data_IF_113333870555
#
_entry.id   IF_113333870555
#
_cell.length_a   1.000
_cell.length_b   1.000
_cell.length_c   1.000
_cell.angle_alpha   90.00
_cell.angle_beta   90.00
_cell.angle_gamma   90.00
#
_symmetry.space_group_name_H-M   'P 1'
#
loop_
_entity.id
_entity.type
_entity.pdbx_description
1 polymer ?
#
# COMPACT_ATOMS: atom_id res chain seq x y z
N UNK A 1 -23.35 -12.42 1.16
CA UNK A 1 -22.53 -11.89 2.33
C UNK A 1 -21.37 -11.41 1.81
N UNK A 2 -20.59 -10.25 1.46
CA UNK A 2 -18.98 -9.95 1.01
C UNK A 2 -18.51 -9.69 2.50
N UNK A 3 -17.58 -11.13 2.15
CA UNK A 3 -16.44 -11.19 3.23
C UNK A 3 -15.90 -9.90 3.58
N UNK A 4 -15.74 -9.26 4.73
CA UNK A 4 -14.73 -7.79 5.00
C UNK A 4 -13.43 -7.87 4.84
N UNK A 5 -13.59 -6.71 4.04
CA UNK A 5 -11.86 -6.99 3.76
C UNK A 5 -10.73 -6.95 5.17
N UNK A 6 -10.08 -7.89 4.37
CA UNK A 6 -9.04 -7.41 6.14
C UNK A 6 -7.13 -7.07 5.09
N UNK A 7 -7.20 -6.25 5.77
CA UNK A 7 -5.61 -5.52 5.44
C UNK A 7 -4.39 -6.61 5.44
N UNK A 8 -3.62 -6.24 4.68
CA UNK A 8 -2.70 -7.47 4.71
C UNK A 8 -1.19 -6.58 4.28
N UNK A 9 0.01 -6.83 4.92
CA UNK A 9 1.41 -6.83 4.64
C UNK A 9 1.66 -6.89 3.39
N UNK A 10 2.10 -5.56 2.61
CA UNK A 10 1.87 -5.74 1.04
C UNK A 10 3.68 -5.17 0.68
N UNK A 11 4.21 -4.47 1.09
CA UNK A 11 5.46 -4.45 1.32
C UNK A 11 6.48 -5.42 1.73
N UNK A 12 7.15 -6.00 2.03
CA UNK A 12 8.37 -6.67 2.14
C UNK A 12 9.32 -5.95 2.92
N UNK A 13 9.58 -6.81 4.71
CA UNK A 13 10.36 -5.86 5.01
C UNK A 13 11.83 -5.51 4.48
N UNK A 14 12.70 -4.34 4.85
CA UNK A 14 13.71 -3.91 4.35
C UNK A 14 15.11 -4.85 4.02
N UNK A 15 15.11 -5.72 4.81
CA UNK A 15 16.34 -7.02 4.58
C UNK A 15 16.11 -7.51 3.08
N UNK A 16 14.79 -7.59 2.82
CA UNK A 16 14.01 -8.70 1.97
C UNK A 16 13.64 -7.49 0.80
N UNK A 17 13.64 -6.16 1.14
CA UNK A 17 13.30 -4.93 -0.35
C UNK A 17 14.13 -5.39 -1.16
N UNK A 18 13.84 -5.14 -2.44
CA UNK A 18 14.91 -5.79 -3.60
C UNK A 18 14.43 -4.40 -4.26
N UNK A 19 15.39 -3.17 -4.70
CA UNK A 19 14.44 -2.05 -5.45
C UNK A 19 14.92 -2.65 -7.06
N UNK A 20 14.36 -1.94 -8.35
CA UNK A 20 14.15 -1.98 -9.47
C UNK A 20 14.08 -3.60 -9.83
N UNK A 21 13.13 -4.26 -9.21
CA UNK A 21 12.92 -5.55 -10.22
C UNK A 21 11.91 -5.43 -10.98
N UNK A 22 12.62 -6.14 -12.06
CA UNK A 22 11.41 -5.66 -13.35
C UNK A 22 10.91 -7.10 -13.75
N UNK A 23 11.26 -8.38 -13.33
CA UNK A 23 10.89 -9.18 -13.99
C UNK A 23 9.68 -10.15 -13.33
N UNK A 24 9.49 -9.74 -12.29
CA UNK A 24 8.12 -10.42 -11.42
C UNK A 24 7.61 -9.27 -10.70
N UNK A 25 6.32 -8.82 -10.63
CA UNK A 25 5.74 -8.04 -9.81
C UNK A 25 4.07 -8.00 -9.88
N UNK A 26 3.56 -8.36 -8.60
CA UNK A 26 4.51 -8.33 -7.43
C UNK A 26 5.06 -9.77 -7.01
N UNK A 27 6.22 -9.29 -6.56
CA UNK A 27 7.58 -10.94 -6.16
C UNK A 27 7.04 -11.73 -5.16
N UNK A 28 6.10 -11.26 -4.57
CA UNK A 28 5.00 -12.45 -2.97
C UNK A 28 4.56 -12.60 -3.50
N UNK A 29 4.17 -13.93 -3.96
CA UNK A 29 2.65 -14.75 -4.63
C UNK A 29 1.49 -14.28 -3.72
N UNK A 30 1.78 -14.40 -2.19
CA UNK A 30 0.60 -14.27 -1.54
C UNK A 30 0.04 -13.24 -1.30
N UNK A 31 0.99 -12.05 -1.52
CA UNK A 31 0.40 -10.93 -2.01
C UNK A 31 -0.03 -10.46 -3.14
N UNK A 32 0.28 -11.16 -4.22
CA UNK A 32 -0.54 -11.41 -5.69
C UNK A 32 -1.64 -11.88 -5.83
N UNK A 33 -2.12 -13.00 -4.77
CA UNK A 33 -3.35 -13.73 -4.61
C UNK A 33 -4.42 -12.92 -3.52
N UNK A 34 -3.60 -12.10 -2.82
CA UNK A 34 -4.60 -11.38 -2.28
C UNK A 34 -5.14 -10.44 -3.01
N UNK A 35 -4.50 -9.65 -3.79
CA UNK A 35 -4.50 -8.46 -4.68
C UNK A 35 -5.58 -8.95 -5.73
N UNK A 36 -5.66 -10.24 -6.39
CA UNK A 36 -6.61 -11.38 -7.42
C UNK A 36 -7.99 -10.69 -6.93
N UNK A 37 -8.00 -10.92 -5.51
CA UNK A 37 -9.40 -11.09 -4.49
C UNK A 37 -9.57 -9.80 -4.53
N UNK A 38 -9.14 -9.00 -4.80
CA UNK A 38 -10.13 -7.33 -4.48
C UNK A 38 -10.97 -7.50 -5.95
N UNK A 39 -11.59 -6.41 -5.40
CA UNK A 39 -12.01 -5.47 -6.67
C UNK A 39 -11.16 -4.74 -7.78
N UNK A 40 -11.31 -5.42 -9.05
CA UNK A 40 -11.04 -5.26 -10.01
C UNK A 40 -10.75 -3.58 -10.42
N UNK A 41 -11.91 -3.19 -10.26
CA UNK A 41 -12.42 -1.52 -10.59
C UNK A 41 -11.27 -0.80 -9.59
N UNK A 42 -10.43 -1.34 -8.47
CA UNK A 42 -9.44 -0.12 -7.18
C UNK A 42 -8.33 -0.77 -8.18
N UNK A 43 -8.02 -1.36 -9.22
CA UNK A 43 -6.89 -1.48 -10.29
C UNK A 43 -5.87 -1.92 -9.25
N UNK A 44 -5.71 -2.88 -8.31
CA UNK A 44 -4.79 -3.39 -7.31
C UNK A 44 -3.47 -3.53 -7.30
N UNK A 45 -3.05 -3.99 -8.83
CA UNK A 45 -1.98 -4.14 -9.69
C UNK A 45 -1.34 -3.04 -10.03
N UNK A 46 -2.06 -1.99 -10.51
CA UNK A 46 -1.53 -0.75 -11.39
C UNK A 46 -1.31 -0.17 -10.15
N UNK A 47 -1.95 0.23 -8.59
CA UNK A 47 -1.68 0.94 -7.74
C UNK A 47 -0.56 0.35 -7.22
N UNK A 48 -0.28 -0.90 -6.89
CA UNK A 48 0.80 -1.19 -5.80
C UNK A 48 2.05 -1.07 -7.10
N UNK A 49 1.89 -1.21 -8.48
CA UNK A 49 3.47 -1.02 -9.05
C UNK A 49 3.57 0.16 -9.70
N UNK A 50 2.63 1.40 -9.36
CA UNK A 50 3.13 3.00 -9.18
C UNK A 50 3.54 3.15 -7.73
N UNK A 51 3.37 2.56 -6.48
CA UNK A 51 3.39 2.67 -5.46
C UNK A 51 5.10 2.33 -5.38
N UNK A 52 5.08 0.48 -5.56
CA UNK A 52 6.61 0.11 -5.63
C UNK A 52 7.83 1.14 -6.49
N UNK A 53 7.21 1.77 -7.59
CA UNK A 53 8.25 2.62 -8.19
C UNK A 53 8.22 4.02 -7.54
N UNK A 54 7.45 4.65 -6.86
CA UNK A 54 7.22 5.65 -5.80
C UNK A 54 8.24 5.40 -4.65
N UNK A 55 8.54 4.13 -4.14
CA UNK A 55 9.27 3.94 -2.81
C UNK A 55 10.70 4.18 -3.71
N UNK A 56 10.89 3.39 -5.03
CA UNK A 56 11.89 3.02 -5.69
C UNK A 56 12.71 4.41 -6.05
N UNK A 57 11.86 5.47 -6.23
CA UNK A 57 12.47 6.98 -6.54
C UNK A 57 12.93 7.46 -5.07
N UNK A 58 11.72 7.19 -4.12
CA UNK A 58 12.02 8.32 -2.69
C UNK A 58 13.21 8.23 -2.58
N UNK A 59 13.46 6.72 -2.38
CA UNK A 59 14.76 6.20 -1.68
C UNK A 59 15.98 6.44 -2.22
N UNK A 60 15.84 7.23 -3.37
CA UNK A 60 17.57 8.04 -3.72
C UNK A 60 17.47 9.68 -3.25
N UNK A 61 16.84 9.78 -2.29
CA UNK A 61 16.57 11.05 -1.29
C UNK A 61 17.01 10.45 0.08
N UNK A 62 17.42 9.20 0.62
CA UNK A 62 17.15 8.89 1.84
C UNK A 62 18.62 9.24 2.48
N UNK A 63 18.99 9.26 3.58
CA UNK A 63 19.64 9.84 3.80
C UNK A 63 20.48 8.32 4.66
N UNK A 64 22.09 8.08 4.93
CA UNK A 64 22.71 7.13 4.80
C UNK A 64 22.60 6.43 6.34
N UNK A 65 22.14 7.60 7.47
CA UNK A 65 22.55 7.02 9.05
C UNK A 65 21.20 6.25 9.09
N UNK A 66 20.03 6.51 8.55
CA UNK A 66 19.06 5.40 8.79
C UNK A 66 18.01 4.79 7.46
N UNK A 67 18.36 4.24 6.52
CA UNK A 67 17.57 3.59 5.51
C UNK A 67 16.57 2.45 5.80
N UNK A 68 17.24 1.83 7.13
CA UNK A 68 15.75 1.01 7.24
C UNK A 68 14.62 1.67 8.03
N UNK A 69 14.53 2.75 8.87
CA UNK A 69 13.65 3.95 9.44
C UNK A 69 12.87 4.39 8.18
N UNK A 70 13.87 5.42 6.99
CA UNK A 70 13.42 5.84 6.60
C UNK A 70 12.26 5.14 5.56
N UNK A 71 12.67 3.86 5.06
CA UNK A 71 11.97 3.00 4.08
C UNK A 71 10.38 2.05 5.19
N UNK A 72 10.58 2.16 6.58
CA UNK A 72 9.59 1.81 7.19
C UNK A 72 8.84 2.95 7.33
N UNK A 73 9.17 4.07 7.80
CA UNK A 73 8.39 5.18 7.74
C UNK A 73 7.58 5.52 6.42
N UNK A 74 8.23 4.84 5.55
CA UNK A 74 7.59 5.52 3.96
C UNK A 74 6.44 4.42 3.71
N UNK A 75 6.87 3.17 3.46
CA UNK A 75 6.08 1.75 3.20
C UNK A 75 4.45 2.21 4.36
N UNK A 76 5.02 2.16 5.33
CA UNK A 76 3.87 2.13 6.35
C UNK A 76 2.82 3.25 6.17
N UNK A 77 2.60 4.53 5.65
CA UNK A 77 1.76 5.50 5.21
C UNK A 77 0.92 4.88 3.84
N UNK A 78 1.90 4.23 3.09
CA UNK A 78 1.64 3.71 1.28
C UNK A 78 0.38 2.50 1.57
N UNK A 79 1.09 1.67 2.62
CA UNK A 79 0.31 0.34 2.86
C UNK A 79 -1.09 0.73 3.48
N UNK A 80 -1.28 1.80 4.48
CA UNK A 80 -2.01 2.14 4.84
C UNK A 80 -3.16 3.11 3.68
N UNK A 81 -2.80 3.90 3.15
CA UNK A 81 -3.44 4.47 2.00
C UNK A 81 -3.89 3.24 0.69
N UNK A 82 -3.03 1.90 0.50
CA UNK A 82 -3.32 1.16 -0.32
C UNK A 82 -4.29 0.07 0.49
N UNK A 83 -4.59 -0.15 1.31
CA UNK A 83 -5.37 -0.76 2.13
C UNK A 83 -6.71 -0.31 2.26
N UNK A 84 -7.05 0.84 2.82
CA UNK A 84 -7.83 1.87 2.42
C UNK A 84 -8.80 1.84 1.65
N UNK A 85 -7.68 2.29 0.30
CA UNK A 85 -8.47 2.44 -0.77
C UNK A 85 -9.12 0.65 -1.28
N UNK A 86 -8.26 -0.19 -1.24
CA UNK A 86 -9.15 -1.46 -1.22
C UNK A 86 -10.55 -2.04 -0.76
N UNK A 87 -9.97 -1.57 0.58
CA UNK A 87 -11.29 -1.64 1.45
C UNK A 87 -12.46 -1.10 0.68
N UNK A 88 -12.53 0.10 -0.02
CA UNK A 88 -13.39 1.09 -0.54
C UNK A 88 -13.44 0.88 -2.17
N UNK A 89 -12.61 -0.03 -3.37
CA UNK A 89 -12.85 -0.59 -3.70
C UNK A 89 -12.46 0.67 -4.61
N UNK A 90 -11.53 1.47 -4.10
CA UNK A 90 -10.63 2.70 -4.60
C UNK A 90 -9.40 2.44 -5.45
N UNK A 91 -9.30 3.07 -6.36
CA UNK A 91 -7.52 3.13 -6.75
C UNK A 91 -7.02 4.17 -6.09
N UNK A 92 -5.90 3.85 -5.69
CA UNK A 92 -5.36 5.17 -4.74
C UNK A 92 -4.23 6.33 -5.92
N UNK A 93 -4.31 5.70 -6.81
CA UNK A 93 -3.68 6.64 -8.13
C UNK A 93 -4.82 7.71 -8.99
N UNK A 94 -6.24 7.09 -8.18
CA UNK A 94 -7.04 7.88 -8.74
C UNK A 94 -7.97 8.60 -7.48
N UNK A 95 -7.25 8.87 -6.54
CA UNK A 95 -7.90 9.52 -5.60
C UNK A 95 -8.13 11.24 -5.55
N UNK A 96 -9.12 11.79 -5.38
CA UNK A 96 -9.54 12.85 -5.46
C UNK A 96 -9.39 13.49 -4.55
N UNK A 97 -9.50 14.61 -4.32
CA UNK A 97 -9.33 15.29 -3.00
C UNK A 97 -10.58 15.17 -1.73
N UNK A 98 -11.92 14.25 -2.15
CA UNK A 98 -12.68 14.31 -1.18
C UNK A 98 -12.20 12.51 -0.83
N UNK A 99 -11.31 11.48 -1.41
CA UNK A 99 -11.05 10.92 -0.80
C UNK A 99 -9.89 10.41 0.13
N UNK A 100 -9.23 11.97 -0.36
CA UNK A 100 -8.22 11.68 0.66
C UNK A 100 -8.66 12.85 1.80
N UNK A 101 -9.68 13.18 2.02
CA UNK A 101 -10.14 13.47 3.18
C UNK A 101 -11.43 12.55 3.79
N UNK A 102 -11.78 11.54 3.47
CA UNK A 102 -12.08 10.85 3.88
C UNK A 102 -11.09 9.56 4.90
N UNK A 103 -10.27 9.59 3.77
CA UNK A 103 -8.92 8.69 4.20
C UNK A 103 -8.38 9.40 5.39
N UNK A 104 -8.14 10.64 5.51
CA UNK A 104 -7.29 11.77 6.61
C UNK A 104 -8.42 11.58 8.32
N UNK A 105 -9.53 11.57 7.64
CA UNK A 105 -10.69 11.41 8.73
C UNK A 105 -10.87 9.73 9.35
N UNK A 106 -10.62 9.08 8.85
CA UNK A 106 -10.60 7.35 9.39
C UNK A 106 -9.07 7.59 9.65
N UNK A 107 -8.09 8.13 9.43
CA UNK A 107 -6.69 7.93 9.87
C UNK A 107 -6.93 8.59 11.36
N UNK A 108 -7.70 9.53 11.64
CA UNK A 108 -7.62 10.36 12.72
C UNK A 108 -9.08 9.74 14.03
N UNK A 109 -10.00 9.70 13.31
CA UNK A 109 -11.24 8.60 14.06
C UNK A 109 -11.23 7.29 13.64
N UNK A 110 -10.03 6.63 13.14
CA UNK A 110 -10.71 4.84 13.06
C UNK A 110 -12.10 4.31 13.09
N UNK A 111 -13.02 3.68 13.17
CA UNK A 111 -13.88 3.35 13.58
C UNK A 111 -13.25 2.31 14.71
N UNK A 112 -14.87 1.51 15.47
CA UNK A 112 -13.53 0.84 16.54
C UNK A 112 -13.35 -0.89 15.86
N UNK A 113 -13.94 -0.91 14.66
CA UNK A 113 -13.49 -2.19 13.76
C UNK A 113 -12.42 -2.77 13.44
N UNK A 114 -11.43 -1.30 13.56
CA UNK A 114 -10.10 -1.40 13.00
C UNK A 114 -9.17 -1.05 14.31
N UNK A 115 -9.65 -0.93 15.42
CA UNK A 115 -8.77 -0.49 17.02
C UNK A 115 -8.54 -1.37 17.66
N UNK A 116 -9.24 -3.02 17.44
CA UNK A 116 -8.89 -3.72 18.17
C UNK A 116 -8.01 -5.14 17.52
#
# INVERSE_FOLDING_TARGET
>A
MTRPFIPFPIFPPYVYWRPNQLRSFPTNLAVADRLAQIDPAAHPFINLWYVDRYVNWIAHNWGAENPHRQYHSCIMGLEKMLNWSFAHGLSLVDWRRKDFENYAEFVLNPPKAWTV
#
